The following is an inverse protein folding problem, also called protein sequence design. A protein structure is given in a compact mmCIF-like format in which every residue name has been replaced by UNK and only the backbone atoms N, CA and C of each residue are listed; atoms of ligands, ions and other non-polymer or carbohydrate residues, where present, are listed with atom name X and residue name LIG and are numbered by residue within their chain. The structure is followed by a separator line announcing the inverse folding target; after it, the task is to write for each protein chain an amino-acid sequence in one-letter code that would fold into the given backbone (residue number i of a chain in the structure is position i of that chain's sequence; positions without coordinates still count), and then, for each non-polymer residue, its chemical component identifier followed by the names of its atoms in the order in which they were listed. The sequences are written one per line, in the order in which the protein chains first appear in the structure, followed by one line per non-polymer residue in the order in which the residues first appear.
data_IF_492499454670
#
_entry.id   IF_492499454670
#
_cell.length_a   1.000
_cell.length_b   1.000
_cell.length_c   1.000
_cell.angle_alpha   90.00
_cell.angle_beta   90.00
_cell.angle_gamma   90.00
#
_symmetry.space_group_name_H-M   'P 1'
#
loop_
_entity.id
_entity.type
_entity.pdbx_description
1 polymer ?
#
# COMPACT_ATOMS: atom_id res chain seq x y z
N UNK A 1 -32.46 25.20 -3.44
CA UNK A 1 -31.54 24.40 -4.35
C UNK A 1 -31.57 23.18 -3.81
N UNK A 2 -31.36 21.92 -4.71
CA UNK A 2 -30.89 20.54 -3.79
C UNK A 2 -29.44 20.78 -3.13
N UNK A 3 -29.39 20.40 -1.80
CA UNK A 3 -27.88 20.36 -1.07
C UNK A 3 -27.16 19.59 -2.35
N UNK A 4 -27.13 18.80 -3.02
CA UNK A 4 -26.42 17.86 -4.21
C UNK A 4 -26.24 18.58 -5.10
N UNK A 5 -26.63 19.46 -5.65
CA UNK A 5 -26.70 20.66 -6.96
C UNK A 5 -25.87 21.84 -6.28
N UNK A 6 -25.81 22.32 -4.96
CA UNK A 6 -24.79 23.25 -4.48
C UNK A 6 -23.54 22.37 -4.52
N UNK A 7 -23.37 21.64 -4.05
CA UNK A 7 -22.17 20.65 -3.93
C UNK A 7 -21.50 20.34 -5.02
N UNK A 8 -22.02 19.79 -6.11
CA UNK A 8 -21.66 19.25 -7.65
C UNK A 8 -21.58 20.48 -8.11
N UNK A 9 -21.80 21.53 -8.10
CA UNK A 9 -21.14 23.18 -8.46
C UNK A 9 -20.05 23.28 -8.17
N UNK A 10 -19.85 23.40 -6.91
CA UNK A 10 -18.76 23.92 -6.59
C UNK A 10 -17.33 22.78 -6.36
N UNK A 11 -18.36 21.44 -6.54
CA UNK A 11 -16.82 20.20 -6.29
C UNK A 11 -16.14 20.20 -7.76
N UNK A 12 -14.47 19.95 -7.72
CA UNK A 12 -14.23 20.27 -8.86
C UNK A 12 -13.41 18.56 -9.33
N UNK A 13 -13.67 18.41 -10.52
CA UNK A 13 -13.20 16.78 -10.82
C UNK A 13 -11.22 16.96 -10.87
N UNK A 14 -11.25 17.88 -11.60
CA UNK A 14 -10.22 18.23 -12.19
C UNK A 14 -9.09 18.71 -10.35
N UNK A 15 -9.63 19.57 -9.81
CA UNK A 15 -8.40 19.61 -8.83
C UNK A 15 -8.78 18.80 -7.80
N UNK A 16 -9.36 16.95 -7.91
CA UNK A 16 -9.08 15.54 -7.00
C UNK A 16 -8.04 15.05 -8.50
N UNK A 17 -8.35 15.06 -9.67
CA UNK A 17 -7.25 14.13 -10.72
C UNK A 17 -5.96 15.52 -10.01
N UNK A 18 -6.00 16.28 -10.01
CA UNK A 18 -4.44 17.16 -9.70
C UNK A 18 -3.92 17.22 -8.18
N UNK A 19 -4.50 16.50 -7.35
CA UNK A 19 -4.18 16.08 -6.08
C UNK A 19 -3.49 14.37 -6.41
N UNK A 20 -4.59 13.78 -7.11
CA UNK A 20 -3.85 12.16 -7.67
C UNK A 20 -2.55 12.22 -7.71
N UNK A 21 -2.60 12.93 -9.16
CA UNK A 21 -0.98 13.50 -9.83
C UNK A 21 0.07 13.79 -8.60
N UNK A 22 0.19 14.51 -7.65
CA UNK A 22 0.98 14.71 -6.79
C UNK A 22 0.94 13.33 -5.51
N UNK A 23 0.13 12.61 -5.27
CA UNK A 23 0.41 11.95 -4.56
C UNK A 23 0.69 10.28 -4.75
N UNK A 24 0.45 10.33 -6.26
CA UNK A 24 1.05 8.81 -7.41
C UNK A 24 2.38 9.18 -7.87
N UNK A 25 3.07 10.20 -7.25
CA UNK A 25 4.83 10.57 -7.44
C UNK A 25 5.38 10.02 -6.26
N UNK A 26 4.72 9.96 -5.26
CA UNK A 26 5.40 9.63 -3.87
C UNK A 26 5.43 8.27 -3.77
N UNK A 27 6.04 7.71 -3.21
CA UNK A 27 6.59 6.08 -2.80
C UNK A 27 6.23 6.20 -1.21
N UNK A 28 4.98 6.20 -1.31
CA UNK A 28 4.36 6.28 -0.34
C UNK A 28 4.04 5.37 1.03
N UNK A 29 4.74 4.16 0.74
CA UNK A 29 4.90 2.84 2.19
C UNK A 29 4.67 3.08 3.29
N UNK A 30 3.57 2.62 4.11
CA UNK A 30 3.55 2.46 5.81
C UNK A 30 4.99 2.74 6.13
N UNK A 31 4.92 3.81 6.98
CA UNK A 31 6.45 3.59 8.00
C UNK A 31 7.23 4.04 7.16
N UNK A 32 6.98 4.90 6.18
CA UNK A 32 8.50 5.31 5.15
C UNK A 32 8.39 7.14 5.15
N UNK A 33 9.80 7.61 4.79
CA UNK A 33 10.00 9.19 4.35
C UNK A 33 8.80 9.23 3.56
N UNK A 34 8.23 8.82 2.70
CA UNK A 34 7.93 9.10 1.58
C UNK A 34 6.24 9.23 1.89
N UNK A 35 5.75 7.96 3.09
CA UNK A 35 4.48 8.64 3.81
C UNK A 35 4.37 9.86 4.58
N UNK A 36 5.58 9.92 5.21
CA UNK A 36 4.90 11.27 5.90
C UNK A 36 5.30 12.55 4.95
N UNK A 37 6.06 12.56 3.53
CA UNK A 37 6.32 13.41 3.16
C UNK A 37 4.71 13.64 2.46
N UNK A 38 3.59 12.49 2.27
CA UNK A 38 2.22 12.19 1.84
C UNK A 38 1.27 13.11 2.75
N UNK A 39 1.86 12.89 4.01
CA UNK A 39 1.33 13.76 5.65
C UNK A 39 1.65 14.90 5.74
N UNK A 40 2.80 15.46 5.15
CA UNK A 40 3.55 16.76 4.89
C UNK A 40 1.91 17.41 3.93
N UNK A 41 1.91 17.19 2.57
CA UNK A 41 1.21 17.24 1.42
C UNK A 41 -0.36 17.54 2.03
N UNK A 42 -0.89 16.37 2.79
CA UNK A 42 -2.27 16.44 3.27
C UNK A 42 -2.44 17.11 4.14
N UNK A 43 -1.90 17.53 5.10
CA UNK A 43 -1.74 18.51 6.50
C UNK A 43 -1.94 20.15 5.91
N UNK A 44 -0.53 19.92 4.76
CA UNK A 44 -0.74 21.74 4.17
C UNK A 44 -1.86 22.03 3.34
N UNK A 45 -2.60 20.88 2.90
CA UNK A 45 -3.95 21.06 1.91
C UNK A 45 -5.14 21.69 2.99
N UNK A 46 -5.46 20.80 4.25
CA UNK A 46 -6.16 20.76 4.92
C UNK A 46 -5.85 22.12 5.84
N UNK A 47 -4.87 22.66 5.97
CA UNK A 47 -4.98 23.78 6.29
C UNK A 47 -5.06 24.81 5.63
N UNK A 48 -4.41 24.78 4.40
CA UNK A 48 -5.11 26.25 3.40
C UNK A 48 -6.44 26.06 2.95
N UNK A 49 -7.24 24.93 3.60
CA UNK A 49 -8.94 25.12 3.20
C UNK A 49 -9.59 25.38 4.49
N UNK A 50 -8.71 26.42 5.11
CA UNK A 50 -9.21 26.77 6.64
C UNK A 50 -9.47 25.79 7.85
N UNK A 51 -9.29 24.31 7.72
CA UNK A 51 -9.60 23.69 8.59
C UNK A 51 -8.71 23.03 10.15
N UNK A 52 -8.81 23.15 11.10
CA UNK A 52 -8.23 22.26 12.22
C UNK A 52 -7.85 21.27 12.24
N UNK A 53 -6.44 21.50 11.94
CA UNK A 53 -5.56 20.51 11.50
C UNK A 53 -4.89 19.59 12.81
N UNK A 54 -4.81 18.65 13.13
CA UNK A 54 -4.25 17.75 14.14
C UNK A 54 -2.59 16.62 13.67
N UNK A 55 -2.16 16.61 13.73
CA UNK A 55 -1.03 15.51 13.30
C UNK A 55 -0.74 14.61 14.38
N UNK A 56 -1.18 13.36 14.66
CA UNK A 56 -0.81 12.40 15.85
C UNK A 56 0.48 11.83 15.27
N UNK A 57 1.51 11.21 16.44
CA UNK A 57 2.64 10.87 15.57
C UNK A 57 2.57 9.62 17.00
N UNK A 58 2.41 8.21 16.04
CA UNK A 58 2.35 7.10 17.15
C UNK A 58 3.84 6.34 17.04
N UNK A 59 4.73 5.33 18.01
CA UNK A 59 5.70 4.61 17.33
C UNK A 59 5.56 3.43 16.71
N UNK A 60 6.46 3.12 15.85
CA UNK A 60 6.67 2.44 15.09
C UNK A 60 7.89 1.20 15.54
N UNK A 61 7.53 0.06 15.55
CA UNK A 61 8.27 -0.28 16.52
C UNK A 61 7.79 -2.27 16.77
N UNK A 62 9.01 -3.11 16.42
CA UNK A 62 8.65 -4.54 16.51
C UNK A 62 8.19 -4.37 18.35
N UNK A 63 6.76 -5.27 18.44
CA UNK A 63 6.22 -5.62 19.83
C UNK A 63 5.66 -4.90 20.26
N UNK A 64 5.43 -3.40 19.61
CA UNK A 64 4.01 -2.79 19.98
C UNK A 64 2.48 -3.07 19.37
N UNK A 65 1.83 -2.77 20.02
CA UNK A 65 0.50 -3.26 18.85
C UNK A 65 -0.67 -2.15 19.42
N UNK A 66 -1.28 -1.82 18.48
CA UNK A 66 -2.68 -0.78 18.58
C UNK A 66 -3.88 -1.78 18.66
N UNK A 67 -4.74 -2.03 19.90
CA UNK A 67 -6.16 -3.43 19.54
C UNK A 67 -5.85 -4.33 18.75
N UNK A 68 -4.43 -5.00 19.42
CA UNK A 68 -4.02 -6.38 18.27
C UNK A 68 -3.19 -6.02 17.00
N UNK A 69 -3.64 -4.90 16.41
CA UNK A 69 -2.72 -4.37 15.34
C UNK A 69 -1.14 -4.46 15.49
N UNK A 70 -0.41 -5.26 14.86
CA UNK A 70 0.80 -4.96 15.61
C UNK A 70 1.37 -4.01 14.56
N UNK A 71 2.68 -3.05 14.75
CA UNK A 71 3.14 -1.88 14.92
C UNK A 71 4.48 -2.77 14.41
N UNK A 72 5.50 -2.10 13.30
CA UNK A 72 6.17 -2.57 12.25
C UNK A 72 7.41 -1.29 12.48
N UNK A 73 8.43 -1.28 12.22
CA UNK A 73 9.76 -0.73 11.82
C UNK A 73 9.43 0.12 10.91
N UNK A 74 10.01 1.06 11.35
CA UNK A 74 10.28 2.20 9.45
C UNK A 74 11.13 1.64 8.48
N UNK A 75 10.78 1.66 7.36
CA UNK A 75 11.60 0.99 6.16
C UNK A 75 12.45 2.06 5.61
N UNK A 76 13.47 2.07 5.76
CA UNK A 76 14.60 3.20 4.58
C UNK A 76 15.03 2.56 3.45
N UNK A 77 14.61 2.82 2.25
CA UNK A 77 15.10 1.98 1.04
C UNK A 77 15.87 3.31 0.37
N UNK A 78 16.81 3.05 -0.02
CA UNK A 78 17.80 4.03 -0.96
C UNK A 78 17.83 3.70 -2.63
N UNK A 79 18.31 2.29 -2.65
CA UNK A 79 18.26 1.69 -4.24
C UNK A 79 18.14 0.40 -4.05
N UNK A 80 17.38 -0.13 -5.14
CA UNK A 80 17.54 -1.36 -5.08
C UNK A 80 17.66 -2.01 -6.39
N UNK A 81 18.64 -3.11 -7.33
CA UNK A 81 18.31 -3.82 -8.66
C UNK A 81 18.75 -5.44 -8.52
N UNK A 82 17.77 -5.44 -9.28
CA UNK A 82 18.39 -7.01 -9.72
C UNK A 82 18.76 -7.26 -11.49
N UNK A 83 20.00 -7.95 -11.53
CA UNK A 83 20.56 -7.66 -12.92
C UNK A 83 20.62 -9.17 -13.18
N UNK A 84 20.47 -10.13 -14.12
CA UNK A 84 20.84 -11.40 -14.82
C UNK A 84 22.38 -10.70 -15.33
N UNK A 85 23.46 -11.73 -14.22
CA UNK A 85 25.05 -11.81 -14.75
C UNK A 85 25.33 -13.09 -15.47
N UNK A 86 24.43 -14.32 -15.91
CA UNK A 86 24.68 -15.31 -16.70
C UNK A 86 23.16 -15.81 -16.87
N UNK A 87 23.03 -16.29 -18.14
CA UNK A 87 24.19 -16.60 -19.06
C UNK A 87 24.25 -15.26 -20.17
N UNK A 88 24.91 -14.77 -21.06
CA UNK A 88 25.34 -13.78 -21.96
C UNK A 88 24.16 -13.15 -22.11
N UNK A 89 24.11 -11.67 -22.91
CA UNK A 89 23.53 -10.72 -23.48
C UNK A 89 22.34 -11.51 -24.24
N UNK A 90 23.30 -12.20 -24.84
CA UNK A 90 22.93 -12.71 -26.68
C UNK A 90 22.04 -14.12 -25.95
N UNK A 91 22.34 -14.67 -25.36
CA UNK A 91 21.55 -16.20 -24.74
C UNK A 91 19.85 -15.11 -24.05
N UNK A 92 20.10 -13.87 -23.15
CA UNK A 92 18.91 -13.52 -22.92
C UNK A 92 17.78 -12.44 -24.06
N UNK A 93 18.67 -11.63 -24.94
CA UNK A 93 17.82 -11.13 -26.45
C UNK A 93 17.13 -12.42 -26.88
N UNK A 94 17.65 -13.78 -26.98
CA UNK A 94 16.68 -14.42 -27.56
C UNK A 94 15.04 -14.97 -26.70
N UNK A 95 15.43 -14.71 -25.68
CA UNK A 95 14.39 -15.01 -24.77
C UNK A 95 13.06 -13.97 -24.41
N UNK A 96 13.49 -12.45 -25.22
CA UNK A 96 13.33 -11.33 -24.99
C UNK A 96 13.46 -10.57 -23.67
N UNK A 97 14.65 -10.85 -23.47
CA UNK A 97 14.91 -9.98 -21.63
C UNK A 97 16.33 -9.51 -21.88
N UNK A 98 15.98 -8.36 -21.03
CA UNK A 98 16.62 -7.33 -20.47
C UNK A 98 17.59 -7.86 -19.86
N UNK A 99 18.36 -7.65 -19.39
CA UNK A 99 19.62 -8.35 -18.28
C UNK A 99 19.14 -7.82 -16.91
N UNK A 100 18.56 -6.34 -16.57
CA UNK A 100 18.74 -5.31 -15.90
C UNK A 100 16.56 -6.00 -15.66
N UNK A 101 16.38 -6.99 -14.45
CA UNK A 101 14.71 -7.44 -14.51
C UNK A 101 14.03 -5.94 -13.49
N UNK A 102 14.73 -6.08 -12.53
CA UNK A 102 13.99 -4.70 -11.54
C UNK A 102 15.08 -3.37 -11.40
N UNK A 103 14.40 -2.44 -11.23
CA UNK A 103 15.17 -1.04 -10.39
C UNK A 103 14.48 -0.61 -10.20
N UNK A 104 14.40 -0.39 -8.68
CA UNK A 104 14.18 0.68 -7.82
C UNK A 104 13.82 2.36 -7.89
N UNK A 105 15.27 2.64 -8.71
CA UNK A 105 14.83 4.20 -9.51
C UNK A 105 14.09 4.33 -10.48
N UNK A 106 13.84 3.27 -10.96
CA UNK A 106 13.02 3.59 -12.45
C UNK A 106 11.91 3.43 -12.06
N UNK A 107 11.47 2.12 -11.38
CA UNK A 107 10.12 1.42 -10.71
C UNK A 107 9.94 0.94 -9.45
N UNK A 108 9.86 1.91 -8.53
CA UNK A 108 9.35 1.40 -6.92
C UNK A 108 8.73 -0.05 -6.52
N UNK A 109 8.13 -0.11 -7.32
CA UNK A 109 7.20 -1.34 -7.23
C UNK A 109 7.87 -2.42 -7.57
N UNK A 110 8.87 -2.49 -8.48
CA UNK A 110 9.61 -3.53 -8.83
C UNK A 110 10.50 -4.63 -7.79
N UNK A 111 10.09 -3.86 -6.31
CA UNK A 111 10.92 -4.47 -5.33
C UNK A 111 9.97 -5.24 -4.25
N UNK A 112 10.03 -6.24 -3.72
CA UNK A 112 8.98 -6.64 -2.56
C UNK A 112 9.07 -5.36 -1.77
N UNK A 113 8.41 -5.23 -1.20
CA UNK A 113 8.41 -3.58 -0.52
C UNK A 113 8.45 -4.38 1.23
N UNK A 114 9.76 -3.50 1.70
CA UNK A 114 10.26 -3.78 2.93
C UNK A 114 11.28 -5.51 3.26
N UNK A 115 11.87 -4.80 2.21
CA UNK A 115 13.07 -5.86 1.85
C UNK A 115 14.01 -5.82 2.90
N UNK A 116 14.37 -6.46 3.18
CA UNK A 116 16.07 -6.71 3.70
C UNK A 116 17.33 -6.25 2.83
N UNK A 117 18.33 -5.31 3.71
CA UNK A 117 19.53 -5.26 2.88
C UNK A 117 19.79 -6.56 2.51
N UNK A 118 20.82 -6.39 0.86
CA UNK A 118 22.21 -7.38 1.06
C UNK A 118 23.41 -7.11 1.33
N UNK A 119 24.29 -7.42 1.50
CA UNK A 119 25.86 -7.40 1.28
C UNK A 119 26.25 -6.08 0.53
N UNK A 120 26.87 -5.55 0.94
CA UNK A 120 27.47 -3.93 0.55
C UNK A 120 27.32 -4.30 -0.97
N UNK A 121 28.16 -5.06 -1.30
CA UNK A 121 28.70 -5.55 -2.82
C UNK A 121 27.62 -6.10 -3.71
N UNK A 122 26.44 -6.22 -2.84
CA UNK A 122 25.02 -7.25 -3.83
C UNK A 122 25.82 -8.35 -3.10
N UNK A 123 24.88 -9.65 -4.15
CA UNK A 123 24.77 -11.18 -3.51
C UNK A 123 24.58 -11.53 -5.12
N UNK A 124 25.56 -12.44 -5.89
CA UNK A 124 25.31 -13.18 -6.72
C UNK A 124 25.14 -14.85 -6.38
N UNK A 125 24.01 -15.40 -6.65
CA UNK A 125 23.17 -15.87 -6.51
C UNK A 125 22.23 -16.96 -7.89
N UNK A 126 21.90 -18.04 -7.95
CA UNK A 126 21.28 -18.91 -8.81
C UNK A 126 19.51 -18.66 -8.85
N UNK A 127 18.94 -18.25 -10.02
CA UNK A 127 17.50 -18.41 -9.76
C UNK A 127 16.74 -19.84 -9.56
N UNK A 128 16.14 -20.46 -8.50
CA UNK A 128 15.47 -21.56 -8.28
C UNK A 128 14.05 -21.58 -8.99
N UNK A 129 13.47 -22.10 -10.12
CA UNK A 129 12.16 -22.16 -9.97
C UNK A 129 11.26 -22.94 -9.12
N UNK A 130 10.42 -22.28 -8.49
CA UNK A 130 9.46 -23.13 -7.73
C UNK A 130 7.62 -22.78 -8.19
N UNK A 131 7.57 -24.42 -8.77
CA UNK A 131 6.04 -23.89 -9.79
C UNK A 131 4.69 -23.97 -8.57
N UNK A 132 4.82 -24.58 -7.67
CA UNK A 132 3.62 -24.17 -6.27
C UNK A 132 4.10 -23.71 -5.23
N UNK A 133 4.08 -22.81 -4.97
CA UNK A 133 4.92 -21.77 -3.74
C UNK A 133 4.94 -22.38 -2.07
N UNK A 134 3.51 -22.77 -2.45
CA UNK A 134 2.33 -23.22 -0.89
C UNK A 134 3.16 -24.48 -0.73
N UNK A 135 3.67 -25.14 -1.51
CA UNK A 135 3.70 -26.78 -1.12
C UNK A 135 5.42 -27.06 -0.80
N UNK A 136 5.59 -27.16 0.36
CA UNK A 136 7.12 -27.59 0.57
C UNK A 136 7.57 -28.65 0.05
N UNK A 137 7.05 -29.77 -0.75
CA UNK A 137 7.48 -30.77 -2.02
C UNK A 137 7.65 -30.07 -2.79
N UNK A 138 7.43 -28.52 -3.23
CA UNK A 138 8.21 -28.07 -4.36
C UNK A 138 9.16 -27.54 -4.42
N UNK A 139 10.07 -27.41 -3.34
CA UNK A 139 11.24 -27.19 -2.78
C UNK A 139 12.52 -28.00 -2.64
N UNK A 140 13.42 -27.51 -3.20
CA UNK A 140 14.74 -28.73 -3.29
C UNK A 140 15.81 -28.40 -2.57
N UNK A 141 17.05 -28.70 -2.51
CA UNK A 141 18.22 -28.47 -1.69
C UNK A 141 19.07 -27.29 -2.71
N UNK A 142 18.58 -26.88 -3.63
CA UNK A 142 19.47 -26.02 -4.46
C UNK A 142 18.78 -24.71 -3.90
N UNK A 143 18.02 -24.73 -3.22
CA UNK A 143 17.10 -23.24 -2.80
C UNK A 143 17.70 -22.61 -1.78
N UNK A 144 18.70 -23.32 -0.47
CA UNK A 144 19.35 -22.55 0.10
C UNK A 144 20.67 -22.05 -0.43
N UNK A 145 21.15 -20.56 0.06
CA UNK A 145 21.71 -19.65 -0.35
C UNK A 145 20.95 -19.08 -1.70
N UNK A 146 20.24 -19.32 -2.23
CA UNK A 146 19.49 -18.88 -3.72
C UNK A 146 18.34 -18.40 -3.62
N UNK A 147 18.17 -17.58 -4.85
CA UNK A 147 16.20 -17.22 -4.80
C UNK A 147 15.89 -17.66 -5.48
N UNK A 148 14.71 -17.34 -5.50
CA UNK A 148 13.47 -18.31 -5.75
C UNK A 148 12.32 -17.73 -6.37
N UNK A 149 12.23 -18.53 -7.76
CA UNK A 149 10.92 -17.29 -8.84
C UNK A 149 9.33 -18.32 -8.58
N UNK A 150 9.23 -17.65 -8.11
CA UNK A 150 7.57 -18.21 -7.66
C UNK A 150 6.33 -17.46 -8.29
N UNK A 151 5.10 -17.73 -8.44
CA UNK A 151 3.74 -17.33 -8.70
C UNK A 151 3.19 -17.18 -7.49
N UNK A 152 3.60 -16.52 -6.71
CA UNK A 152 2.88 -16.39 -5.27
C UNK A 152 2.92 -14.87 -4.95
N UNK A 153 1.61 -15.02 -3.10
CA UNK A 153 2.18 -13.97 -2.66
C UNK A 153 3.42 -14.02 -1.92
N UNK A 154 4.75 -13.14 -2.13
CA UNK A 154 5.91 -13.33 -1.56
C UNK A 154 6.09 -13.52 -0.24
N UNK A 155 5.09 -12.91 0.90
CA UNK A 155 5.77 -12.92 2.10
C UNK A 155 4.93 -14.55 2.68
N UNK A 156 3.68 -14.76 1.91
CA UNK A 156 3.83 -16.47 2.05
C UNK A 156 4.22 -17.40 1.76
N UNK A 157 4.88 -16.95 0.87
CA UNK A 157 6.04 -18.12 -0.01
C UNK A 157 7.27 -17.95 1.05
N UNK A 158 7.60 -17.23 1.42
CA UNK A 158 8.44 -16.40 2.48
C UNK A 158 9.05 -17.50 3.39
N UNK A 159 7.48 -17.77 3.72
CA UNK A 159 7.37 -18.52 5.64
C UNK A 159 8.07 -19.53 5.10
N UNK A 160 7.67 -20.44 3.71
CA UNK A 160 8.67 -21.49 3.49
C UNK A 160 9.64 -21.52 3.01
N UNK A 161 10.21 -20.83 1.78
CA UNK A 161 11.31 -20.63 1.59
C UNK A 161 12.43 -20.43 2.10
N UNK A 162 12.29 -19.46 2.67
CA UNK A 162 13.29 -18.54 3.62
C UNK A 162 13.47 -19.64 4.71
N UNK A 163 12.43 -19.91 5.87
CA UNK A 163 12.70 -20.44 6.72
C UNK A 163 13.05 -21.94 7.19
N UNK A 164 12.27 -22.73 5.90
CA UNK A 164 12.66 -24.23 5.98
C UNK A 164 13.68 -24.74 5.14
N UNK A 165 13.97 -24.08 3.77
CA UNK A 165 14.89 -23.84 2.25
C UNK A 165 15.73 -23.30 2.55
N UNK A 166 15.98 -22.02 3.23
CA UNK A 166 17.01 -21.42 3.23
C UNK A 166 17.03 -19.84 2.15
N UNK A 167 15.97 -20.16 1.43
CA UNK A 167 15.85 -19.23 0.41
C UNK A 167 16.67 -17.42 0.97
N UNK A 168 17.51 -16.92 0.20
CA UNK A 168 18.37 -15.76 0.73
C UNK A 168 17.21 -14.82 -0.09
N UNK A 169 15.83 -14.70 -1.44
CA UNK A 169 15.29 -14.08 -1.71
C UNK A 169 14.41 -14.21 -2.73
N UNK A 170 13.21 -13.75 -3.24
CA UNK A 170 12.39 -13.53 -3.87
C UNK A 170 12.03 -12.91 -5.13
N UNK A 171 11.89 -13.66 -6.08
CA UNK A 171 11.31 -12.99 -7.20
C UNK A 171 9.80 -13.54 -7.24
N UNK A 172 9.41 -12.60 -7.49
CA UNK A 172 7.87 -12.80 -7.70
C UNK A 172 7.43 -12.07 -9.33
N UNK A 173 6.45 -13.58 -10.07
CA UNK A 173 6.08 -12.58 -11.33
C UNK A 173 4.12 -12.81 -11.05
N UNK A 174 3.47 -13.01 -9.94
CA UNK A 174 2.24 -12.99 -9.50
C UNK A 174 1.15 -11.41 -10.04
N UNK A 175 0.07 -12.10 -10.46
CA UNK A 175 -0.48 -11.76 -10.81
C UNK A 175 -1.92 -11.61 -10.11
N UNK A 176 -2.76 -10.65 -10.07
CA UNK A 176 -3.95 -10.43 -9.25
C UNK A 176 -4.79 -11.78 -9.58
N UNK A 177 -5.42 -12.17 -10.67
CA UNK A 177 -5.93 -13.23 -10.96
C UNK A 177 -5.29 -14.08 -12.26
N UNK A 178 -6.04 -15.32 -12.41
CA UNK A 178 -5.93 -15.61 -13.99
C UNK A 178 -6.23 -14.93 -15.19
N UNK A 179 -7.55 -14.64 -14.83
CA UNK A 179 -7.95 -14.03 -16.40
C UNK A 179 -7.23 -12.73 -16.49
N UNK A 180 -7.01 -12.30 -15.41
CA UNK A 180 -5.73 -11.01 -15.83
C UNK A 180 -4.51 -11.31 -16.16
N UNK A 181 -3.43 -12.49 -15.84
CA UNK A 181 -2.48 -13.05 -16.29
C UNK A 181 -2.34 -13.47 -17.94
N UNK A 182 -3.74 -13.40 -18.42
CA UNK A 182 -3.89 -13.67 -19.99
C UNK A 182 -4.00 -12.47 -20.70
N UNK A 183 -4.30 -11.21 -20.05
CA UNK A 183 -4.69 -10.21 -20.08
C UNK A 183 -3.12 -9.32 -20.91
N UNK A 184 -3.06 -8.97 -21.96
CA UNK A 184 -1.75 -8.75 -23.25
C UNK A 184 -1.08 -7.10 -22.72
N UNK A 185 -2.37 -6.75 -22.26
CA UNK A 185 -2.26 -5.28 -21.47
C UNK A 185 -1.22 -5.23 -20.03
N UNK A 186 -1.82 -6.44 -19.19
CA UNK A 186 -1.56 -6.41 -17.84
C UNK A 186 0.04 -7.45 -18.26
N UNK A 187 0.36 -7.83 -19.14
CA UNK A 187 1.86 -8.49 -19.53
C UNK A 187 3.30 -7.57 -18.35
N UNK A 188 2.94 -6.40 -18.97
CA UNK A 188 3.96 -5.63 -18.21
C UNK A 188 3.78 -4.70 -16.79
N UNK A 189 2.93 -5.10 -16.30
CA UNK A 189 1.97 -4.54 -14.75
C UNK A 189 2.84 -5.41 -13.70
N UNK A 190 3.35 -4.84 -13.26
CA UNK A 190 3.95 -5.36 -11.73
C UNK A 190 2.90 -5.49 -10.52
N UNK A 191 2.35 -5.98 -9.62
CA UNK A 191 1.36 -6.46 -8.61
C UNK A 191 2.58 -5.73 -7.17
N UNK A 192 1.44 -4.88 -6.22
CA UNK A 192 2.21 -4.70 -5.41
C UNK A 192 2.39 -5.63 -4.40
N UNK A 193 3.48 -6.07 -4.22
CA UNK A 193 3.78 -6.84 -2.73
C UNK A 193 4.77 -6.29 -1.56
N UNK A 194 4.64 -6.83 -0.44
CA UNK A 194 5.07 -6.50 0.42
C UNK A 194 5.25 -7.88 1.59
N UNK A 195 6.74 -7.31 2.79
CA UNK A 195 6.89 -7.99 3.36
C UNK A 195 6.50 -7.69 4.91
N UNK A 196 5.97 -8.43 5.62
CA UNK A 196 5.39 -7.64 7.25
C UNK A 196 6.27 -8.65 8.22
N UNK A 197 7.15 -7.88 9.04
CA UNK A 197 8.16 -8.17 10.02
C UNK A 197 7.49 -7.87 11.35
N UNK A 198 7.16 -8.79 12.01
CA UNK A 198 6.81 -8.72 13.21
C UNK A 198 7.34 -9.54 14.54
N UNK A 199 8.83 -10.02 14.24
CA UNK A 199 9.81 -10.51 14.92
C UNK A 199 9.31 -11.60 14.94
N UNK A 200 10.92 -11.93 14.72
CA UNK A 200 11.03 -13.48 14.91
C UNK A 200 11.64 -14.11 13.22
N UNK A 201 10.57 -13.57 12.37
CA UNK A 201 10.89 -14.24 10.92
C UNK A 201 12.48 -13.93 10.37
N UNK A 202 12.63 -14.90 9.61
CA UNK A 202 13.60 -14.60 8.78
C UNK A 202 14.09 -13.67 7.54
N UNK A 203 13.86 -12.37 8.03
CA UNK A 203 14.39 -11.37 6.50
C UNK A 203 14.91 -11.53 5.91
N UNK A 204 14.12 -11.25 4.44
CA UNK A 204 15.12 -11.55 2.72
C UNK A 204 14.56 -10.48 2.20
N UNK A 205 15.29 -10.38 0.78
CA UNK A 205 14.86 -9.43 -0.09
C UNK A 205 14.02 -10.13 -1.04
N UNK A 206 13.46 -9.42 -2.10
CA UNK A 206 12.20 -9.90 -2.93
C UNK A 206 12.06 -8.86 -3.90
N UNK A 207 12.03 -9.03 -5.27
CA UNK A 207 11.89 -8.45 -5.90
C UNK A 207 10.12 -8.34 -7.02
N UNK A 208 9.68 -7.88 -7.54
CA UNK A 208 8.26 -8.25 -8.73
C UNK A 208 9.08 -8.14 -9.78
N UNK A 209 8.94 -8.81 -10.68
CA UNK A 209 9.05 -8.76 -12.43
C UNK A 209 7.71 -8.84 -13.13
N UNK A 210 7.63 -8.69 -13.92
CA UNK A 210 6.36 -8.30 -15.08
C UNK A 210 6.00 -10.08 -15.43
N UNK A 211 4.81 -10.22 -15.46
CA UNK A 211 4.60 -11.50 -16.19
C UNK A 211 5.02 -11.96 -17.16
N UNK A 212 5.12 -11.36 -17.96
CA UNK A 212 6.25 -11.47 -19.33
C UNK A 212 7.61 -11.58 -19.01
N UNK A 213 8.34 -10.97 -18.08
CA UNK A 213 9.69 -11.24 -17.90
C UNK A 213 9.46 -12.51 -17.05
N UNK A 214 8.52 -13.33 -16.41
CA UNK A 214 8.48 -14.37 -15.45
C UNK A 214 8.54 -15.49 -16.63
N UNK A 215 7.32 -15.48 -17.70
CA UNK A 215 6.88 -15.95 -18.71
C UNK A 215 7.94 -16.50 -19.42
N UNK A 216 8.96 -15.45 -19.60
CA UNK A 216 10.29 -15.70 -20.54
C UNK A 216 11.56 -16.53 -19.33
N UNK A 217 11.89 -15.85 -18.41
CA UNK A 217 12.56 -16.23 -17.55
C UNK A 217 12.36 -17.54 -17.00
N UNK A 218 11.09 -18.19 -17.17
CA UNK A 218 10.93 -19.71 -16.82
C UNK A 218 11.39 -20.47 -17.92
N UNK A 219 10.78 -19.90 -18.94
CA UNK A 219 11.30 -20.55 -20.61
C UNK A 219 12.93 -20.74 -20.68
N UNK A 220 13.59 -19.57 -19.96
CA UNK A 220 15.29 -19.69 -20.23
C UNK A 220 15.74 -20.68 -19.26
N UNK A 221 15.16 -20.47 -17.91
CA UNK A 221 15.40 -21.95 -17.05
C UNK A 221 15.72 -22.96 -17.22
N UNK A 222 14.87 -23.45 -18.55
CA UNK A 222 14.81 -24.88 -18.87
C UNK A 222 15.90 -25.16 -19.43
N UNK A 223 16.70 -24.61 -20.02
CA UNK A 223 17.77 -24.31 -20.78
C UNK A 223 19.52 -24.38 -20.51
N UNK A 224 19.20 -23.59 -19.48
CA UNK A 224 20.32 -23.15 -18.64
C UNK A 224 20.10 -22.31 -17.30
N UNK A 225 21.26 -22.37 -16.10
CA UNK A 225 20.99 -21.81 -14.68
C UNK A 225 20.93 -20.31 -15.04
N UNK A 226 20.13 -19.24 -14.73
CA UNK A 226 20.51 -17.79 -14.37
C UNK A 226 21.16 -17.54 -13.42
N UNK A 227 21.97 -16.85 -13.27
CA UNK A 227 22.79 -16.37 -11.94
C UNK A 227 22.28 -14.58 -11.87
N UNK A 228 22.02 -14.56 -10.84
CA UNK A 228 21.86 -12.85 -10.79
C UNK A 228 22.88 -12.27 -9.76
N UNK A 229 23.08 -10.63 -10.19
CA UNK A 229 22.99 -10.08 -9.31
C UNK A 229 22.07 -9.32 -8.19
N UNK A 230 21.43 -9.67 -6.93
CA UNK A 230 20.89 -8.89 -6.38
C UNK A 230 21.45 -7.73 -5.31
N UNK A 231 20.85 -6.68 -5.18
CA UNK A 231 21.25 -5.29 -4.52
C UNK A 231 20.18 -4.89 -3.97
N UNK A 232 20.14 -4.41 -2.80
CA UNK A 232 19.16 -3.82 -2.02
C UNK A 232 19.80 -3.25 -0.53
N UNK A 233 20.04 -1.66 -0.76
CA UNK A 233 20.24 -1.25 0.46
C UNK A 233 18.79 -0.36 1.05
N UNK A 234 18.98 -0.90 2.11
CA UNK A 234 17.76 -0.66 3.32
C UNK A 234 18.29 -0.85 4.47
N UNK A 235 17.27 -0.19 5.55
CA UNK A 235 17.13 -0.55 7.10
C UNK A 235 15.93 -0.79 7.34
N UNK A 236 16.03 -0.85 8.38
CA UNK A 236 14.90 -1.43 9.54
C UNK A 236 15.66 -0.11 10.39
N UNK A 237 14.44 1.16 11.06
CA UNK A 237 14.91 1.49 12.18
C UNK A 237 13.48 1.49 13.15
N UNK A 238 13.80 1.74 14.27
CA UNK A 238 12.39 2.25 15.00
C UNK A 238 12.36 3.84 15.32
N UNK A 239 11.35 4.61 15.01
CA UNK A 239 11.13 5.67 14.42
C UNK A 239 9.55 5.89 15.17
N UNK A 240 8.26 6.70 14.15
CA UNK A 240 7.40 7.12 14.81
C UNK A 240 6.77 6.86 13.22
N UNK A 241 5.41 6.99 12.90
CA UNK A 241 4.70 7.49 11.64
C UNK A 241 3.20 8.36 11.89
N UNK A 242 3.16 8.88 11.44
CA UNK A 242 1.30 10.11 10.99
C UNK A 242 0.50 9.52 10.88
N UNK A 243 -0.59 10.01 11.95
CA UNK A 243 -1.60 10.43 11.33
C UNK A 243 -2.44 12.07 11.39
N UNK A 244 -2.62 11.96 10.24
CA UNK A 244 -2.95 13.61 10.10
C UNK A 244 -4.75 13.60 9.91
N UNK A 245 -5.44 14.52 10.55
CA UNK A 245 -6.53 14.97 10.89
C UNK A 245 -6.90 16.15 10.81
N UNK A 246 -7.98 16.22 10.17
CA UNK A 246 -8.69 18.03 9.44
C UNK A 246 -9.97 17.86 10.08
N UNK A 247 -11.23 19.22 10.84
CA UNK A 247 -11.62 19.14 11.02
C UNK A 247 -13.16 20.24 10.49
N UNK A 248 -13.74 20.24 10.04
CA UNK A 248 -15.18 20.96 10.23
C UNK A 248 -15.74 20.98 11.09
N UNK A 249 -16.35 22.62 12.26
CA UNK A 249 -16.81 22.08 13.52
C UNK A 249 -18.38 21.92 13.24
N UNK A 250 -18.70 21.44 14.34
CA UNK A 250 -20.10 20.92 14.28
C UNK A 250 -20.53 22.02 15.52
N UNK A 251 -22.16 22.12 15.99
CA UNK A 251 -22.49 22.43 17.40
C UNK A 251 -22.61 21.73 18.63
N UNK A 252 -22.46 21.03 18.26
CA UNK A 252 -21.79 19.03 19.36
C UNK A 252 -20.56 18.98 19.07
N UNK A 253 -20.30 18.40 20.44
CA UNK A 253 -18.99 17.37 20.42
C UNK A 253 -18.32 16.12 19.64
N UNK A 254 -20.10 15.64 18.96
CA UNK A 254 -20.14 14.36 18.38
C UNK A 254 -19.34 14.34 17.11
N UNK A 255 -18.83 13.30 16.31
CA UNK A 255 -18.29 13.44 14.98
C UNK A 255 -18.69 12.40 14.17
N UNK A 256 -18.64 12.52 12.83
CA UNK A 256 -18.41 11.71 12.07
C UNK A 256 -17.39 11.58 11.22
N UNK A 257 -16.55 10.25 10.87
CA UNK A 257 -15.09 10.71 10.40
C UNK A 257 -15.58 10.02 9.25
N UNK A 258 -14.33 10.51 7.83
CA UNK A 258 -14.49 10.42 6.52
C UNK A 258 -12.91 9.85 6.93
N UNK A 259 -12.41 8.59 6.57
CA UNK A 259 -11.33 7.95 6.33
C UNK A 259 -11.07 7.41 5.08
N UNK A 260 -9.40 8.10 4.84
CA UNK A 260 -8.83 7.82 3.73
C UNK A 260 -7.34 7.07 4.14
N UNK A 261 -6.98 5.89 3.80
CA UNK A 261 -5.62 6.22 4.28
C UNK A 261 -4.53 6.51 3.17
N UNK A 262 -3.19 6.99 3.68
CA UNK A 262 -2.15 7.37 3.00
C UNK A 262 -1.35 6.94 2.12
N UNK A 263 -1.66 5.41 2.43
CA UNK A 263 -0.30 4.53 2.14
C UNK A 263 -0.39 4.09 0.87
N UNK A 264 0.63 3.74 -0.07
CA UNK A 264 0.53 2.80 -1.08
C UNK A 264 2.15 3.11 -1.37
N UNK A 265 2.97 1.51 -2.29
CA UNK A 265 3.94 2.02 -3.10
C UNK A 265 3.70 2.95 -4.71
N UNK A 266 4.48 4.00 -4.76
CA UNK A 266 4.30 4.71 -6.38
C UNK A 266 3.70 3.54 -7.50
N UNK A 267 2.69 3.66 -8.48
CA UNK A 267 2.48 5.17 -8.22
C UNK A 267 0.72 4.90 -7.52
N UNK A 268 0.54 4.13 -7.16
CA UNK A 268 -0.78 4.05 -6.17
C UNK A 268 -2.14 5.36 -6.32
N UNK A 269 -2.41 5.18 -7.81
CA UNK A 269 -3.15 6.54 -8.39
C UNK A 269 -4.54 6.12 -7.85
N UNK A 270 -5.17 4.88 -8.16
CA UNK A 270 -6.11 4.33 -7.49
C UNK A 270 -6.33 4.46 -5.97
N UNK A 271 -5.25 2.90 -5.65
CA UNK A 271 -5.02 2.79 -4.45
C UNK A 271 -4.24 3.58 -3.75
N UNK A 272 -4.06 4.69 -2.59
CA UNK A 272 -5.31 4.83 -2.05
C UNK A 272 -5.11 6.50 -2.79
N UNK A 273 -4.71 6.77 -3.80
CA UNK A 273 -4.74 8.57 -3.83
C UNK A 273 -5.88 8.80 -4.64
N UNK A 274 -6.59 8.35 -4.96
CA UNK A 274 -8.09 8.42 -5.29
C UNK A 274 -8.99 9.23 -4.19
N UNK A 275 -8.79 7.96 -3.33
CA UNK A 275 -10.22 8.27 -1.82
C UNK A 275 -9.16 9.56 -1.63
N UNK A 276 -8.12 9.69 -0.68
CA UNK A 276 -7.38 10.70 -0.47
C UNK A 276 -7.73 12.20 -0.81
N UNK A 277 -7.90 11.93 -2.54
CA UNK A 277 -7.81 13.89 -3.23
C UNK A 277 -9.86 13.86 -3.10
N UNK A 278 -10.67 12.77 -3.20
CA UNK A 278 -11.81 12.80 -3.22
C UNK A 278 -11.95 13.33 -1.83
N UNK A 279 -11.59 12.83 -0.18
CA UNK A 279 -11.62 13.59 0.98
C UNK A 279 -11.31 14.24 0.93
N UNK A 280 -10.00 15.23 0.28
CA UNK A 280 -9.74 16.33 0.51
C UNK A 280 -10.57 17.52 -0.37
N UNK A 281 -11.07 16.99 -1.54
CA UNK A 281 -12.12 17.67 -2.15
C UNK A 281 -13.30 18.10 -1.68
N UNK A 282 -12.98 16.81 -0.80
CA UNK A 282 -15.12 17.41 -0.13
C UNK A 282 -14.58 18.32 0.96
N UNK A 283 -13.74 18.00 1.86
CA UNK A 283 -13.22 19.22 2.65
C UNK A 283 -12.96 20.57 2.32
N UNK A 284 -12.64 20.73 1.29
CA UNK A 284 -12.51 21.75 0.70
C UNK A 284 -13.98 22.37 0.56
N UNK A 285 -14.79 21.72 0.24
CA UNK A 285 -16.10 22.40 -0.83
C UNK A 285 -16.79 22.76 0.28
N UNK A 286 -17.16 21.54 1.41
CA UNK A 286 -17.61 21.73 2.36
C UNK A 286 -17.89 23.05 3.33
N UNK A 287 -16.22 23.24 3.79
CA UNK A 287 -15.80 24.61 4.48
C UNK A 287 -16.00 25.36 3.74
N UNK A 288 -15.53 25.95 2.60
CA UNK A 288 -15.99 26.68 1.41
C UNK A 288 -17.73 27.45 1.74
N UNK A 289 -18.37 26.06 1.27
CA UNK A 289 -19.65 26.40 1.12
C UNK A 289 -20.54 27.08 2.21
N UNK A 290 -19.75 26.71 3.64
CA UNK A 290 -19.83 26.87 5.23
C UNK A 290 -19.89 28.49 5.16
N UNK A 291 -18.40 29.19 4.90
CA UNK A 291 -17.53 30.05 4.69
C UNK A 291 -18.16 31.19 3.98
N UNK A 292 -18.84 30.53 2.63
CA UNK A 292 -19.69 31.72 1.97
C UNK A 292 -21.67 32.14 2.75
N UNK A 293 -21.55 30.86 4.01
CA UNK A 293 -22.89 30.84 3.93
C UNK A 293 -23.87 30.46 3.46
N UNK A 294 -23.56 29.47 2.06
CA UNK A 294 -24.24 28.80 1.12
C UNK A 294 -25.18 27.61 1.64
N UNK A 295 -24.01 27.07 3.17
CA UNK A 295 -24.70 25.64 3.71
C UNK A 295 -24.93 26.22 5.29
N UNK A 296 -25.68 25.29 5.78
CA UNK A 296 -25.94 26.12 7.46
C UNK A 296 -24.57 25.15 8.16
N UNK A 297 -24.16 25.45 9.32
CA UNK A 297 -23.07 24.75 9.78
C UNK A 297 -23.66 23.38 10.43
N UNK A 298 -22.79 22.32 10.50
CA UNK A 298 -23.51 21.27 10.84
C UNK A 298 -23.75 21.11 12.16
N UNK A 299 -24.61 20.29 12.59
CA UNK A 299 -24.90 19.83 14.02
C UNK A 299 -23.51 19.16 14.58
N UNK A 300 -23.18 18.07 13.80
CA UNK A 300 -22.04 17.25 14.24
C UNK A 300 -20.65 17.76 13.60
N UNK A 301 -19.44 17.55 13.86
CA UNK A 301 -18.20 17.62 13.79
C UNK A 301 -18.34 16.36 12.55
N UNK A 302 -17.48 17.09 11.52
CA UNK A 302 -17.04 16.29 10.33
C UNK A 302 -15.55 16.01 10.44
N UNK A 303 -14.74 15.13 10.55
CA UNK A 303 -13.57 14.38 10.78
C UNK A 303 -13.36 13.95 9.10
N UNK A 304 -12.07 14.63 8.94
CA UNK A 304 -11.34 13.91 8.03
C UNK A 304 -10.07 13.54 8.65
N UNK A 305 -9.93 12.08 8.05
CA UNK A 305 -8.93 11.64 9.20
C UNK A 305 -7.86 10.32 8.14
N UNK A 306 -6.76 10.83 7.76
CA UNK A 306 -6.20 10.24 6.58
C UNK A 306 -4.57 9.55 7.41
N UNK A 307 -5.05 8.18 7.83
CA UNK A 307 -3.72 6.96 8.60
C UNK A 307 -3.28 6.35 7.73
N UNK A 308 -2.10 5.25 8.11
CA UNK A 308 -1.88 3.94 7.21
C UNK A 308 -3.13 2.75 7.43
N UNK A 309 -2.80 2.25 5.94
CA UNK A 309 -3.60 0.94 6.14
C UNK A 309 -3.11 0.01 6.59
N UNK A 310 -3.76 -0.85 8.00
CA UNK A 310 -5.04 -0.73 8.79
C UNK A 310 -4.19 -0.17 9.85
N UNK A 311 -2.83 0.06 10.05
CA UNK A 311 -1.74 -0.04 11.57
C UNK A 311 -2.59 1.19 11.87
N UNK A 312 -1.87 2.54 11.07
CA UNK A 312 -2.58 3.75 11.28
C UNK A 312 -4.17 3.59 11.85
N UNK A 313 -4.96 3.02 11.32
CA UNK A 313 -6.26 3.06 11.47
C UNK A 313 -6.96 2.54 12.92
N UNK A 314 -6.11 1.21 13.46
CA UNK A 314 -5.98 0.87 14.89
C UNK A 314 -5.27 1.51 15.72
N UNK A 315 -4.37 2.50 15.17
CA UNK A 315 -3.57 3.77 16.87
C UNK A 315 -4.47 4.74 16.56
N UNK A 316 -5.28 5.08 15.62
CA UNK A 316 -6.11 6.37 15.78
C UNK A 316 -7.28 5.79 16.29
N UNK A 317 -7.57 4.84 16.37
CA UNK A 317 -8.95 4.09 17.04
C UNK A 317 -8.70 3.81 18.73
N UNK A 318 -7.68 3.28 18.61
CA UNK A 318 -6.66 3.09 19.92
C UNK A 318 -6.34 4.50 20.94
N UNK A 319 -6.43 5.59 19.87
CA UNK A 319 -5.73 6.94 20.76
C UNK A 319 -7.23 7.59 20.60
N UNK A 320 -8.51 7.60 20.46
CA UNK A 320 -9.56 7.94 20.69
C UNK A 320 -11.00 7.05 21.17
N UNK A 321 -10.50 5.90 21.83
CA UNK A 321 -11.08 4.93 22.22
C UNK A 321 -12.30 5.21 22.94
N UNK A 322 -11.51 6.06 24.21
CA UNK A 322 -13.00 6.62 24.96
C UNK A 322 -13.87 7.49 23.97
N UNK A 323 -13.62 8.06 23.30
CA UNK A 323 -15.02 9.42 23.03
C UNK A 323 -15.89 7.91 21.88
N UNK A 324 -15.33 7.01 21.02
CA UNK A 324 -15.98 5.77 20.71
C UNK A 324 -17.04 5.41 21.87
N UNK A 325 -16.11 5.12 23.16
CA UNK A 325 -16.85 4.30 24.34
C UNK A 325 -18.21 5.18 24.35
N UNK A 326 -17.49 6.28 24.38
CA UNK A 326 -18.91 7.60 25.41
C UNK A 326 -19.73 7.75 24.15
N UNK A 327 -19.78 7.33 22.76
CA UNK A 327 -20.78 7.19 21.58
C UNK A 327 -20.81 8.72 20.96
N UNK A 328 -19.07 9.10 20.88
CA UNK A 328 -19.15 10.37 20.57
C UNK A 328 -19.12 10.44 19.24
N UNK A 329 -18.25 9.45 18.42
CA UNK A 329 -18.00 8.76 17.41
C UNK A 329 -19.42 8.28 16.55
N UNK A 330 -19.89 8.45 15.80
CA UNK A 330 -21.68 7.97 15.23
C UNK A 330 -21.27 7.18 14.62
N UNK A 331 -20.02 7.57 13.30
CA UNK A 331 -19.91 6.74 12.54
C UNK A 331 -18.96 6.97 11.58
N UNK A 332 -18.37 6.32 10.75
CA UNK A 332 -17.10 6.54 9.70
C UNK A 332 -17.71 5.84 8.66
N UNK A 333 -16.80 6.90 7.79
CA UNK A 333 -17.41 6.61 5.99
C UNK A 333 -15.67 6.58 5.52
N UNK A 334 -15.35 5.57 4.71
CA UNK A 334 -14.23 4.87 4.22
C UNK A 334 -14.04 5.55 2.78
N UNK A 335 -13.25 6.36 2.23
CA UNK A 335 -12.82 6.38 1.15
C UNK A 335 -11.51 5.93 0.60
N UNK A 336 -11.80 4.30 -0.31
CA UNK A 336 -10.50 3.85 -0.56
C UNK A 336 -10.27 4.32 -2.29
N UNK A 337 -10.57 3.50 -2.74
CA UNK A 337 -10.28 2.93 -4.48
C UNK A 337 -11.57 3.77 -4.60
N UNK A 338 -11.47 4.68 -4.85
CA UNK A 338 -13.06 5.79 -5.50
C UNK A 338 -13.16 6.34 -7.17
N UNK A 339 -11.69 6.23 -7.89
CA UNK A 339 -11.46 6.30 -9.14
C UNK A 339 -11.77 5.69 -10.18
N UNK A 340 -12.33 4.07 -10.04
CA UNK A 340 -12.45 3.07 -10.59
C UNK A 340 -13.97 2.76 -10.66
N UNK A 341 -14.54 3.00 -12.08
CA UNK A 341 -16.01 2.46 -12.62
C UNK A 341 -16.57 1.20 -12.24
N UNK A 342 -17.28 0.66 -12.07
CA UNK A 342 -17.58 -0.53 -11.78
C UNK A 342 -17.76 -1.64 -12.78
N UNK A 343 -17.34 -1.05 -13.83
CA UNK A 343 -17.12 -2.26 -14.82
C UNK A 343 -15.55 -2.50 -14.37
N UNK A 344 -14.69 -1.91 -14.07
CA UNK A 344 -13.49 -2.11 -14.18
C UNK A 344 -13.37 -2.66 -12.40
N UNK A 345 -14.37 -3.20 -11.57
CA UNK A 345 -14.36 -3.76 -10.58
C UNK A 345 -14.24 -3.07 -9.02
N UNK A 346 -14.88 -1.54 -9.68
CA UNK A 346 -15.13 -0.85 -8.50
C UNK A 346 -17.00 -1.59 -7.97
N UNK A 347 -16.30 -0.63 -6.56
CA UNK A 347 -17.89 -1.21 -5.71
C UNK A 347 -17.99 -0.26 -4.62
N UNK A 348 -19.51 -0.06 -4.12
CA UNK A 348 -19.89 0.61 -2.85
C UNK A 348 -20.03 -0.68 -2.22
N UNK A 349 -19.00 -0.50 -1.31
CA UNK A 349 -19.64 -1.67 -0.28
C UNK A 349 -20.06 -0.94 0.81
N UNK A 350 -21.32 -1.55 1.13
CA UNK A 350 -22.16 -1.41 2.41
C UNK A 350 -21.67 -2.65 3.28
N UNK A 351 -20.71 -2.06 4.48
CA UNK A 351 -20.35 -3.27 5.06
C UNK A 351 -21.01 -3.34 6.84
N UNK A 352 -21.57 -4.39 6.72
CA UNK A 352 -22.17 -4.59 8.34
C UNK A 352 -21.87 -4.12 9.56
N UNK A 353 -21.64 -3.23 10.52
CA UNK A 353 -21.01 -2.94 11.57
C UNK A 353 -20.24 -4.59 12.01
N UNK A 354 -19.36 -4.35 12.83
CA UNK A 354 -18.92 -5.48 13.77
C UNK A 354 -20.09 -6.15 14.99
N UNK A 355 -20.32 -8.03 14.68
CA UNK A 355 -21.04 -8.64 15.21
C UNK A 355 -20.96 -7.47 17.26
N UNK A 356 -20.16 -7.37 17.43
CA UNK A 356 -20.19 -6.98 18.68
C UNK A 356 -20.78 -5.69 19.02
N UNK A 357 -20.97 -5.11 18.21
CA UNK A 357 -21.84 -3.57 18.46
C UNK A 357 -23.23 -3.49 17.59
N UNK A 358 -23.92 -4.29 18.63
CA UNK A 358 -25.49 -4.69 18.19
C UNK A 358 -26.04 -3.06 17.65
N UNK A 359 -26.39 -3.54 16.20
CA UNK A 359 -26.95 -2.80 15.45
C UNK A 359 -28.42 -2.82 14.53
N UNK A 360 -29.49 -2.21 14.22
CA UNK A 360 -30.34 -2.53 13.58
C UNK A 360 -30.03 -2.61 11.68
N UNK A 361 -28.97 -1.71 11.55
CA UNK A 361 -27.91 -1.28 10.92
C UNK A 361 -28.28 -2.83 9.69
N UNK A 362 -27.90 -4.14 9.89
CA UNK A 362 -26.94 -5.15 10.00
C UNK A 362 -28.48 -6.03 9.06
N UNK A 363 -29.65 -6.07 10.22
CA UNK A 363 -30.51 -6.75 9.47
C UNK A 363 -31.90 -5.41 8.76
N UNK A 364 -30.95 -4.42 7.95
CA UNK A 364 -31.49 -3.89 6.99
C UNK A 364 -30.86 -3.54 5.68
N UNK A 365 -29.88 -4.64 6.07
CA UNK A 365 -28.79 -4.66 4.70
C UNK A 365 -28.99 -6.16 3.71
N UNK A 366 -29.96 -6.77 4.64
CA UNK A 366 -30.49 -7.98 4.43
C UNK A 366 -32.04 -8.51 3.21
#
# INVERSE_FOLDING_TARGET
MLLSKIIGYEFSPQRVLNHIDILSRIHRVVVTTGYEKACDYVESKLREFGLDVERVRFEARDGLEFLGYKSIQKWIIRSARLEIVYPSEKKLSEFGLDPILADFGVEPISIVQRSAPTPREGIECEIIPVENCYDPNSYDDRVRGNIVLIRGEADKARAIAAEMFGAVGIITDKTESASISDDPEMQNARVYQSFWWFGGEKKIFGFVITPRQGKALRRLLKETRVIVRAYVDSEFVDDYFSVVTGFIDGKSDEEIWVVSHIDHPMPGAEDNASGVSVSLEIARVLEKLISDGKIPRFERRIRFIYPAEFMGTAAYVAYRYEDIKAGKIIGAVNLDMVGSDEKYGASLLIIEPPYESGSYIAPLMR
#
